data_IF_091500265975
#
_entry.id   IF_091500265975
#
_cell.length_a   1.000
_cell.length_b   1.000
_cell.length_c   1.000
_cell.angle_alpha   90.00
_cell.angle_beta   90.00
_cell.angle_gamma   90.00
#
_symmetry.space_group_name_H-M   'P 1'
#
loop_
_entity.id
_entity.type
_entity.pdbx_description
1 polymer ?
#
# COMPACT_ATOMS: atom_id res chain seq x y z
N UNK A 1 13.57 15.52 7.06
CA UNK A 1 12.94 16.80 6.79
C UNK A 1 11.46 16.56 6.23
N UNK A 2 9.89 16.85 6.60
CA UNK A 2 8.86 16.88 5.91
C UNK A 2 8.70 18.34 5.42
N UNK A 3 8.68 18.52 3.91
CA UNK A 3 8.48 19.45 3.54
C UNK A 3 6.91 20.19 3.23
N UNK A 4 6.31 19.39 3.55
CA UNK A 4 4.72 19.62 3.17
C UNK A 4 3.47 18.15 4.11
N UNK A 5 2.30 19.44 4.16
CA UNK A 5 1.83 18.29 5.45
C UNK A 5 0.57 18.51 4.52
N UNK A 6 -0.20 17.56 4.37
CA UNK A 6 -1.64 17.73 3.50
C UNK A 6 -2.50 16.76 4.32
N UNK A 7 -3.41 17.44 4.87
CA UNK A 7 -4.79 16.89 5.89
C UNK A 7 -5.52 15.97 4.75
N UNK A 8 -5.79 14.98 5.21
CA UNK A 8 -6.68 14.15 4.44
C UNK A 8 -7.52 13.77 4.96
N UNK A 9 -9.07 13.25 4.20
CA UNK A 9 -9.87 12.53 4.91
C UNK A 9 -9.54 10.90 5.38
N UNK A 10 -9.89 10.25 6.35
CA UNK A 10 -10.31 9.15 6.69
C UNK A 10 -10.78 8.19 6.14
N UNK A 11 -10.29 6.76 5.39
CA UNK A 11 -10.87 5.86 5.18
C UNK A 11 -11.17 5.17 6.40
N UNK A 12 -12.77 5.02 6.75
CA UNK A 12 -12.64 4.06 7.53
C UNK A 12 -13.41 2.64 7.17
N UNK A 13 -11.97 1.50 7.56
CA UNK A 13 -13.07 0.02 7.23
C UNK A 13 -13.13 -1.07 8.52
N UNK A 14 -14.31 -0.51 9.36
CA UNK A 14 -14.80 -1.38 10.60
C UNK A 14 -14.26 -2.30 10.45
N UNK A 15 -14.51 -3.37 9.40
CA UNK A 15 -14.69 -4.61 9.32
C UNK A 15 -12.95 -5.43 9.30
N UNK A 16 -12.18 -4.37 8.67
CA UNK A 16 -10.78 -4.38 8.61
C UNK A 16 -9.51 -4.67 10.32
N UNK A 17 -10.62 -3.75 11.59
CA UNK A 17 -9.84 -4.34 12.43
C UNK A 17 -10.56 -5.26 12.92
N UNK A 18 -9.49 -5.65 13.76
CA UNK A 18 -10.05 -6.99 15.00
C UNK A 18 -9.55 -6.52 16.43
N UNK A 19 -9.75 -7.16 17.36
CA UNK A 19 -9.15 -7.18 18.88
C UNK A 19 -8.34 -7.03 19.12
N UNK A 20 -7.37 -7.36 18.59
CA UNK A 20 -5.66 -7.73 18.68
C UNK A 20 -4.97 -6.43 17.89
N UNK A 21 -5.78 -6.00 16.50
CA UNK A 21 -5.28 -4.82 15.63
C UNK A 21 -6.56 -3.81 15.53
N UNK A 22 -6.67 -2.80 16.15
CA UNK A 22 -8.33 -2.12 16.23
C UNK A 22 -7.38 -0.68 15.40
N UNK A 23 -6.35 -0.73 15.39
CA UNK A 23 -5.40 0.35 14.75
C UNK A 23 -5.99 0.34 12.89
N UNK A 24 -6.20 -1.21 12.39
CA UNK A 24 -6.51 -1.52 11.42
C UNK A 24 -8.16 -1.12 10.30
N UNK A 25 -8.66 0.09 11.84
CA UNK A 25 -9.74 0.44 11.57
C UNK A 25 -9.68 1.99 10.43
N UNK A 26 -8.26 2.44 10.30
CA UNK A 26 -7.47 3.61 9.09
C UNK A 26 -7.18 3.39 8.71
N UNK A 27 -6.58 1.89 8.21
CA UNK A 27 -5.34 1.81 7.27
C UNK A 27 -5.32 1.75 5.80
N UNK A 28 -6.87 1.86 5.17
CA UNK A 28 -6.88 2.34 3.94
C UNK A 28 -6.84 3.99 4.01
N UNK A 29 -6.15 4.98 4.68
CA UNK A 29 -6.63 5.71 4.60
C UNK A 29 -5.23 6.16 3.86
N UNK A 30 -3.96 5.02 3.67
CA UNK A 30 -2.78 5.41 2.82
C UNK A 30 -3.47 5.35 1.48
N UNK A 31 -4.59 5.29 1.21
CA UNK A 31 -4.89 5.03 -0.56
C UNK A 31 -5.10 6.90 -1.20
N UNK A 32 -5.05 7.84 0.12
CA UNK A 32 -5.15 8.79 -0.28
C UNK A 32 -3.42 9.47 -0.89
N UNK A 33 -2.88 8.77 -0.32
CA UNK A 33 -1.33 8.85 -1.47
C UNK A 33 -1.55 8.82 -2.98
N UNK A 34 -2.81 8.10 -3.77
CA UNK A 34 -3.24 8.41 -5.44
C UNK A 34 -4.01 9.02 -5.68
N UNK A 35 -4.35 10.44 -4.53
CA UNK A 35 -4.48 11.83 -5.02
C UNK A 35 -3.58 12.78 -5.25
N UNK A 36 -2.61 12.26 -4.59
CA UNK A 36 -1.52 13.39 -4.94
C UNK A 36 -0.58 13.70 -6.43
N UNK A 37 -0.56 15.02 -7.07
CA UNK A 37 0.11 15.01 -8.27
C UNK A 37 1.66 14.61 -8.53
N UNK A 38 1.73 13.83 -8.78
CA UNK A 38 3.22 12.91 -9.13
C UNK A 38 2.86 12.22 -9.83
N UNK A 39 3.93 12.22 -10.45
CA UNK A 39 3.96 11.10 -11.72
C UNK A 39 4.45 9.62 -10.88
N UNK A 40 5.29 9.91 -9.81
CA UNK A 40 5.33 8.82 -9.28
C UNK A 40 5.92 8.91 -7.81
N UNK A 41 5.27 7.84 -6.94
CA UNK A 41 5.26 7.84 -5.13
C UNK A 41 6.42 6.63 -4.95
N UNK A 42 6.82 7.13 -4.07
CA UNK A 42 7.44 5.74 -3.11
C UNK A 42 6.98 5.88 -1.77
N UNK A 43 5.72 5.49 -1.18
CA UNK A 43 5.07 5.53 -0.31
C UNK A 43 5.87 4.87 1.19
N UNK A 44 6.27 5.84 2.38
CA UNK A 44 6.73 5.06 3.55
C UNK A 44 6.20 5.28 4.70
N UNK A 45 6.09 3.96 5.21
CA UNK A 45 5.39 4.31 6.69
C UNK A 45 6.03 4.70 7.71
N UNK A 46 5.39 6.00 8.58
CA UNK A 46 6.48 6.23 9.77
C UNK A 46 7.38 5.57 10.95
N UNK A 47 7.37 4.36 10.68
CA UNK A 47 7.93 3.63 11.37
C UNK A 47 9.27 3.16 10.90
N UNK A 48 9.48 3.53 9.40
CA UNK A 48 10.85 3.24 9.34
C UNK A 48 11.91 4.25 9.23
N UNK A 49 13.33 3.71 9.39
CA UNK A 49 14.54 4.43 9.26
C UNK A 49 15.22 4.14 7.73
N UNK A 50 15.11 5.11 7.16
CA UNK A 50 15.96 5.34 5.51
C UNK A 50 17.80 5.08 5.78
N UNK A 51 18.26 4.19 5.12
CA UNK A 51 19.88 4.13 5.48
C UNK A 51 20.60 4.08 4.52
N UNK A 52 19.96 4.64 3.16
CA UNK A 52 20.65 4.40 2.16
C UNK A 52 19.75 5.53 1.03
N UNK A 53 20.21 5.48 -0.44
CA UNK A 53 19.71 6.23 -1.69
C UNK A 53 18.76 5.26 -1.81
N UNK A 54 17.48 5.77 -1.94
CA UNK A 54 16.27 4.91 -2.86
C UNK A 54 15.71 4.98 -3.73
N UNK A 55 16.73 5.55 -4.88
CA UNK A 55 16.71 6.23 -6.80
C UNK A 55 16.14 4.79 -7.15
N UNK A 56 16.16 3.84 -6.59
CA UNK A 56 16.76 2.45 -7.18
C UNK A 56 14.81 2.12 -7.12
N UNK A 57 14.57 1.63 -6.06
CA UNK A 57 12.97 2.14 -5.78
C UNK A 57 12.19 2.80 -6.87
N UNK A 58 12.19 3.66 -7.33
CA UNK A 58 11.98 4.26 -8.37
C UNK A 58 11.81 3.73 -9.68
N UNK A 59 12.49 2.64 -9.90
CA UNK A 59 12.81 2.28 -11.45
C UNK A 59 11.89 0.65 -10.94
N UNK A 60 11.74 0.36 -10.15
CA UNK A 60 10.22 -0.74 -9.75
C UNK A 60 9.57 -0.73 -10.51
N UNK A 61 8.14 -1.52 -11.17
CA UNK A 61 7.09 -1.50 -11.66
C UNK A 61 5.79 -1.45 -11.03
N UNK A 62 4.89 -0.55 -11.20
CA UNK A 62 4.13 0.03 -10.15
C UNK A 62 2.73 -1.09 -10.69
N UNK A 63 1.86 -1.41 -9.65
CA UNK A 63 1.86 -0.86 -8.12
C UNK A 63 3.30 -2.12 -7.72
N UNK A 64 3.93 -1.53 -6.77
CA UNK A 64 5.01 -2.44 -6.23
C UNK A 64 5.14 -2.22 -4.37
N UNK A 65 5.05 -3.45 -4.01
CA UNK A 65 5.64 -3.80 -2.21
C UNK A 65 6.51 -4.69 -2.05
N UNK A 66 7.06 -5.16 -0.88
CA UNK A 66 7.90 -5.82 -0.29
C UNK A 66 7.49 -7.38 -0.40
N UNK A 67 7.46 -8.03 -0.95
CA UNK A 67 7.35 -9.40 -0.61
C UNK A 67 7.13 -9.81 0.87
N UNK A 68 6.14 -10.64 1.41
CA UNK A 68 6.21 -10.75 3.21
C UNK A 68 5.55 -12.07 3.11
N UNK A 69 6.20 -13.47 3.15
CA UNK A 69 5.93 -14.50 3.31
C UNK A 69 6.62 -16.46 3.58
N UNK A 70 6.06 -17.56 3.56
CA UNK A 70 6.69 -18.17 4.25
C UNK A 70 8.38 -18.35 3.73
N UNK A 71 8.84 -18.78 4.52
CA UNK A 71 10.45 -18.94 3.53
C UNK A 71 10.79 -19.92 2.39
N UNK A 72 9.06 -20.89 2.30
CA UNK A 72 9.43 -21.93 1.31
C UNK A 72 8.98 -21.23 0.14
N UNK A 73 9.00 -20.07 0.09
CA UNK A 73 8.89 -19.47 -1.30
C UNK A 73 9.98 -19.40 -2.50
N UNK A 74 11.19 -19.14 -1.79
CA UNK A 74 12.28 -18.93 -2.64
C UNK A 74 12.74 -17.70 -2.55
N UNK A 75 14.44 -17.46 -3.12
CA UNK A 75 14.14 -15.84 -3.39
C UNK A 75 14.08 -15.46 -4.38
N UNK A 76 13.20 -13.91 -3.87
CA UNK A 76 12.85 -13.20 -5.21
C UNK A 76 13.68 -11.75 -5.30
N UNK A 77 14.15 -11.64 -6.81
CA UNK A 77 15.15 -10.98 -7.20
C UNK A 77 14.60 -9.14 -6.59
N UNK A 78 15.10 -8.85 -6.52
CA UNK A 78 14.40 -6.98 -6.69
C UNK A 78 13.75 -6.78 -7.94
N UNK A 79 12.81 -5.96 -7.70
CA UNK A 79 11.72 -6.17 -8.79
C UNK A 79 10.97 -7.39 -9.46
N UNK A 80 11.52 -8.36 -9.32
CA UNK A 80 10.72 -9.61 -9.49
C UNK A 80 9.03 -9.46 -9.88
N UNK A 81 8.42 -10.06 -9.98
CA UNK A 81 7.12 -9.98 -10.07
C UNK A 81 6.69 -10.92 -9.09
N UNK A 82 5.91 -10.69 -8.24
CA UNK A 82 5.40 -11.81 -7.14
C UNK A 82 3.93 -12.61 -7.93
N UNK A 83 4.48 -13.73 -8.10
CA UNK A 83 3.56 -14.51 -8.48
C UNK A 83 2.05 -15.08 -7.59
N UNK A 84 0.91 -14.64 -7.96
CA UNK A 84 -0.41 -14.75 -7.41
C UNK A 84 -0.50 -16.08 -7.13
N UNK A 85 -0.10 -17.12 -7.79
CA UNK A 85 -0.72 -18.87 -7.60
C UNK A 85 0.26 -19.25 -6.80
N UNK A 86 1.21 -18.88 -6.00
CA UNK A 86 2.29 -19.72 -5.28
C UNK A 86 1.63 -20.42 -3.80
N UNK A 87 1.60 -21.94 -3.67
CA UNK A 87 1.44 -21.92 -2.73
C UNK A 87 1.86 -21.00 -1.19
N UNK A 88 1.06 -21.21 -0.09
CA UNK A 88 1.49 -20.83 1.08
C UNK A 88 1.32 -19.62 1.72
N UNK A 89 1.54 -19.16 2.98
CA UNK A 89 0.95 -17.41 3.46
C UNK A 89 1.75 -16.64 2.77
N UNK A 90 0.88 -15.68 2.21
CA UNK A 90 1.92 -14.43 1.75
C UNK A 90 0.90 -13.89 1.97
N UNK A 91 1.78 -11.79 1.66
CA UNK A 91 1.39 -10.81 1.38
C UNK A 91 2.60 -10.27 0.78
N UNK A 92 2.01 -8.94 0.39
CA UNK A 92 2.52 -7.49 0.70
C UNK A 92 2.75 -6.59 1.81
N UNK A 93 3.89 -6.74 2.44
CA UNK A 93 4.20 -5.14 3.12
C UNK A 93 4.38 -4.19 2.70
N UNK A 94 2.68 -3.75 2.89
CA UNK A 94 2.40 -2.25 2.37
C UNK A 94 3.27 -0.92 3.62
N UNK A 95 4.31 -1.09 4.07
CA UNK A 95 5.31 0.10 4.73
C UNK A 95 5.91 0.56 3.67
N UNK A 96 6.61 -0.06 2.47
CA UNK A 96 7.44 0.18 1.51
C UNK A 96 6.59 0.04 0.36
N UNK A 97 5.79 0.99 -0.73
CA UNK A 97 5.17 0.48 -1.96
C UNK A 97 5.82 1.66 -2.91
N UNK A 98 5.64 1.29 -4.40
CA UNK A 98 5.96 1.83 -5.54
C UNK A 98 4.82 2.18 -6.09
N UNK A 99 4.05 3.48 -6.55
CA UNK A 99 2.48 4.07 -6.85
C UNK A 99 3.05 4.73 -7.95
N UNK A 100 1.70 4.71 -9.36
CA UNK A 100 1.87 5.90 -10.30
C UNK A 100 0.36 6.10 -9.80
N UNK A 101 0.26 7.37 -9.29
CA UNK A 101 -1.16 7.78 -9.50
C UNK A 101 -1.73 8.09 -11.19
N UNK A 102 -3.23 7.97 -11.15
CA UNK A 102 -3.43 8.52 -12.39
C UNK A 102 -3.05 9.88 -13.24
N UNK A 103 -2.44 10.06 -14.10
CA UNK A 103 -2.16 11.22 -14.67
C UNK A 103 -3.19 13.03 -14.45
N UNK A 104 -4.36 12.66 -14.50
CA UNK A 104 -5.22 13.65 -14.39
C UNK A 104 -5.91 13.51 -12.48
N UNK A 105 -6.32 14.97 -12.30
CA UNK A 105 -7.36 15.17 -11.07
C UNK A 105 -8.65 14.32 -10.74
N UNK A 106 -9.17 14.60 -11.88
CA UNK A 106 -10.25 13.89 -11.73
C UNK A 106 -10.27 12.17 -11.85
N UNK A 107 -9.55 11.80 -12.57
CA UNK A 107 -8.88 10.33 -12.64
C UNK A 107 -8.53 9.80 -11.66
N UNK A 108 -7.72 10.59 -10.71
CA UNK A 108 -7.39 10.33 -9.19
C UNK A 108 -8.35 10.18 -8.42
N UNK A 109 -9.10 11.10 -8.22
CA UNK A 109 -10.20 11.28 -7.59
C UNK A 109 -11.69 10.13 -7.94
N UNK A 110 -11.54 9.89 -9.26
CA UNK A 110 -12.59 8.97 -9.50
C UNK A 110 -11.80 7.42 -9.20
N UNK A 111 -10.26 7.45 -9.05
CA UNK A 111 -9.98 6.13 -8.73
C UNK A 111 -10.26 5.89 -7.04
N UNK A 112 -9.77 6.95 -6.01
CA UNK A 112 -10.07 6.59 -4.73
C UNK A 112 -11.43 6.26 -4.49
N UNK A 113 -12.29 6.96 -4.65
CA UNK A 113 -13.59 7.08 -4.64
C UNK A 113 -14.02 5.64 -4.96
N UNK A 114 -13.57 4.48 -6.08
CA UNK A 114 -13.97 3.41 -6.67
C UNK A 114 -13.55 2.43 -5.21
N UNK A 115 -11.81 2.89 -4.94
CA UNK A 115 -11.31 2.21 -4.43
C UNK A 115 -11.92 2.13 -2.55
N UNK A 116 -12.04 3.50 -2.25
CA UNK A 116 -12.94 3.59 -0.93
C UNK A 116 -14.04 2.68 -0.62
N UNK A 117 -15.19 2.96 -2.14
CA UNK A 117 -16.15 1.66 -2.40
C UNK A 117 -16.23 0.39 -1.87
N UNK A 118 -14.99 -0.17 -2.54
CA UNK A 118 -14.09 -1.35 -2.24
C UNK A 118 -13.87 -1.76 -0.93
N UNK A 119 -13.45 -0.72 -0.36
CA UNK A 119 -13.07 -1.20 0.94
C UNK A 119 -14.44 -1.48 2.01
N UNK A 120 -15.71 -0.46 1.57
CA UNK A 120 -16.60 -0.72 2.35
C UNK A 120 -17.35 -2.54 2.38
N UNK A 121 -16.74 -3.44 0.82
CA UNK A 121 -17.10 -4.48 0.72
C UNK A 121 -16.09 -5.59 1.11
N UNK A 122 -15.41 -5.03 1.93
CA UNK A 122 -14.13 -5.77 2.60
C UNK A 122 -14.87 -6.81 3.81
N UNK A 123 -14.81 -8.20 3.55
CA UNK A 123 -15.09 -9.04 4.96
C UNK A 123 -14.40 -8.75 5.97
N UNK A 124 -14.97 -9.44 7.08
CA UNK A 124 -14.34 -9.57 8.06
C UNK A 124 -13.33 -10.53 7.76
N UNK A 125 -12.12 -10.21 7.89
CA UNK A 125 -11.28 -11.39 8.34
C UNK A 125 -11.60 -12.65 9.38
N UNK A 126 -11.64 -13.48 8.78
CA UNK A 126 -11.63 -14.67 9.43
C UNK A 126 -10.48 -14.82 10.55
N UNK A 127 -10.85 -15.18 12.11
CA UNK A 127 -9.99 -15.38 12.67
C UNK A 127 -9.27 -15.90 12.78
N UNK A 128 -8.33 -16.70 11.55
CA UNK A 128 -7.59 -17.60 11.89
C UNK A 128 -7.17 -17.88 13.13
#
# INVERSE_FOLDING_TARGET
>A
IFTHVVPVGFVEAPKAATRAAPRHRLVFTKLQALSLDYDRILFLDLDLVVRGDLAELFDVQAPAGMHHGDPDWGDLEHGELIRTRSPGHWCINAGVMRLDPLPTEQERQSQIKALVQQVGHISRARAL
#
